data_IF_060404420778
#
_entry.id   IF_060404420778
#
_cell.length_a   1.000
_cell.length_b   1.000
_cell.length_c   1.000
_cell.angle_alpha   90.00
_cell.angle_beta   90.00
_cell.angle_gamma   90.00
#
_symmetry.space_group_name_H-M   'P 1'
#
loop_
_entity.id
_entity.type
_entity.pdbx_description
1 polymer ?
#
# COMPACT_ATOMS: atom_id res chain seq x y z
N UNK A 1 6.25 20.45 -24.27
CA UNK A 1 6.68 19.37 -23.52
C UNK A 1 5.78 18.93 -22.33
N UNK A 2 4.49 18.75 -22.05
CA UNK A 2 4.20 19.03 -20.90
C UNK A 2 4.95 17.57 -19.94
N UNK A 3 5.80 18.07 -19.10
CA UNK A 3 5.88 17.10 -17.80
C UNK A 3 4.80 16.58 -16.94
N UNK A 4 3.97 15.80 -16.93
CA UNK A 4 2.93 15.29 -16.00
C UNK A 4 3.86 14.40 -14.90
N UNK A 5 3.80 15.29 -13.41
CA UNK A 5 3.80 14.42 -12.65
C UNK A 5 3.18 13.52 -11.74
N UNK A 6 3.10 12.06 -11.52
CA UNK A 6 2.44 11.56 -10.80
C UNK A 6 2.67 11.15 -9.51
N UNK A 7 2.55 11.19 -8.62
CA UNK A 7 1.60 11.00 -7.27
C UNK A 7 1.79 9.69 -7.13
N UNK A 8 2.76 8.73 -7.32
CA UNK A 8 2.48 7.42 -6.50
C UNK A 8 2.53 6.79 -5.05
N UNK A 9 1.80 6.12 -4.60
CA UNK A 9 2.10 5.57 -3.17
C UNK A 9 2.57 4.31 -3.19
N UNK A 10 3.74 4.41 -2.30
CA UNK A 10 4.09 2.33 -2.71
C UNK A 10 3.32 1.99 -1.02
N UNK A 11 2.86 0.71 -1.32
CA UNK A 11 2.27 0.16 -0.39
C UNK A 11 2.69 -1.16 -0.39
N UNK A 12 3.06 -1.44 1.25
CA UNK A 12 4.40 -2.80 1.66
C UNK A 12 2.94 -3.17 2.55
N UNK A 13 2.64 -4.82 2.61
CA UNK A 13 1.80 -5.48 2.78
C UNK A 13 2.76 -6.26 4.71
N UNK A 14 2.75 -5.97 5.52
CA UNK A 14 3.54 -6.57 6.44
C UNK A 14 3.32 -8.39 6.94
N UNK A 15 2.17 -8.53 6.11
CA UNK A 15 1.76 -9.91 6.58
C UNK A 15 2.44 -10.94 5.37
N UNK A 16 2.22 -10.46 4.29
CA UNK A 16 2.67 -11.51 3.17
C UNK A 16 3.80 -10.96 2.52
N UNK A 17 4.34 -9.80 3.06
CA UNK A 17 5.41 -8.91 2.12
C UNK A 17 5.17 -8.35 0.99
N UNK A 18 4.34 -8.41 0.46
CA UNK A 18 3.74 -8.03 -0.83
C UNK A 18 4.10 -6.42 -1.14
N UNK A 19 4.57 -5.96 -2.12
CA UNK A 19 5.01 -4.57 -2.28
C UNK A 19 3.80 -3.94 -3.46
N UNK A 20 2.98 -2.95 -3.32
CA UNK A 20 2.48 -2.43 -5.10
C UNK A 20 2.42 -1.49 -4.67
N UNK A 21 2.21 -0.44 -6.10
CA UNK A 21 1.75 0.74 -6.24
C UNK A 21 0.59 1.22 -6.40
N UNK A 22 -0.17 1.91 -5.51
CA UNK A 22 -1.06 2.59 -5.69
C UNK A 22 -1.12 3.23 -6.78
N UNK A 23 -1.79 3.88 -7.83
CA UNK A 23 -2.19 4.95 -8.82
C UNK A 23 -3.23 5.82 -8.19
N UNK A 24 -3.76 6.22 -6.92
CA UNK A 24 -4.70 6.71 -6.46
C UNK A 24 -4.46 7.23 -5.10
N UNK A 25 -4.25 8.04 -4.61
CA UNK A 25 -4.17 8.65 -3.52
C UNK A 25 -4.86 8.14 -2.47
N UNK A 26 -5.99 7.12 -2.33
CA UNK A 26 -6.06 6.22 -1.71
C UNK A 26 -5.11 5.28 -0.80
N UNK A 27 -4.85 4.88 0.34
CA UNK A 27 -4.18 3.79 0.88
C UNK A 27 -5.63 2.70 0.77
N UNK A 28 -5.16 1.15 -0.12
CA UNK A 28 -5.91 0.13 -0.04
C UNK A 28 -6.67 -0.21 1.19
N UNK A 29 -7.59 -0.79 1.18
CA UNK A 29 -8.19 -0.84 2.64
C UNK A 29 -7.64 -2.68 2.88
N UNK A 30 -7.23 -3.18 1.62
CA UNK A 30 -7.01 -4.64 2.17
C UNK A 30 -5.83 -4.82 0.72
N UNK A 31 -4.68 -5.81 1.61
CA UNK A 31 -3.95 -6.42 0.68
C UNK A 31 -4.68 -7.27 -0.69
N UNK A 32 -3.69 -6.87 -1.90
CA UNK A 32 -4.45 -7.57 -2.75
C UNK A 32 -4.19 -9.18 -2.86
N UNK A 33 -2.77 -9.27 -2.50
CA UNK A 33 -2.71 -10.66 -2.40
C UNK A 33 -2.99 -11.85 -1.31
N UNK A 34 -3.07 -11.09 -0.31
CA UNK A 34 -3.81 -11.90 1.36
C UNK A 34 -4.92 -11.76 1.34
N UNK A 35 -5.76 -10.58 1.17
CA UNK A 35 -7.06 -9.83 1.08
C UNK A 35 -7.22 -9.39 2.81
N UNK A 36 -6.26 -9.49 3.55
CA UNK A 36 -6.05 -9.38 4.90
C UNK A 36 -6.03 -7.62 5.12
N UNK A 37 -6.82 -7.00 5.46
CA UNK A 37 -7.49 -5.51 6.50
C UNK A 37 -5.98 -5.23 6.95
N UNK A 38 -5.77 -5.51 7.64
CA UNK A 38 -4.12 -5.18 8.32
C UNK A 38 -3.22 -5.23 7.61
N UNK A 39 -3.14 -4.89 6.26
CA UNK A 39 -1.85 -4.98 6.11
C UNK A 39 -0.49 -4.04 6.40
N UNK A 40 -1.07 -2.68 6.32
CA UNK A 40 -0.57 -1.85 7.03
C UNK A 40 -0.50 -1.41 8.51
N UNK A 41 -0.96 -2.48 9.37
CA UNK A 41 -1.12 -2.08 10.67
C UNK A 41 0.22 -2.98 11.62
N UNK A 42 1.01 -1.99 11.70
CA UNK A 42 2.00 -2.47 12.73
C UNK A 42 1.18 -2.85 14.06
N UNK A 43 2.00 -4.36 14.54
CA UNK A 43 1.48 -4.44 15.42
C UNK A 43 2.32 -3.72 16.74
N UNK A 44 1.73 -2.96 17.76
CA UNK A 44 2.05 -2.35 18.41
C UNK A 44 2.87 -3.19 19.45
N UNK A 45 3.81 -3.08 19.74
CA UNK A 45 5.07 -3.55 21.10
C UNK A 45 4.61 -3.27 22.39
N UNK A 46 4.19 -3.88 22.95
CA UNK A 46 4.44 -3.44 24.16
C UNK A 46 5.02 -3.33 25.12
#
# INVERSE_FOLDING_TARGET
MSKKEIKVYECKCERCEHEWITRTEEAPIVCPKCKSPYWNTLKKRK
#
